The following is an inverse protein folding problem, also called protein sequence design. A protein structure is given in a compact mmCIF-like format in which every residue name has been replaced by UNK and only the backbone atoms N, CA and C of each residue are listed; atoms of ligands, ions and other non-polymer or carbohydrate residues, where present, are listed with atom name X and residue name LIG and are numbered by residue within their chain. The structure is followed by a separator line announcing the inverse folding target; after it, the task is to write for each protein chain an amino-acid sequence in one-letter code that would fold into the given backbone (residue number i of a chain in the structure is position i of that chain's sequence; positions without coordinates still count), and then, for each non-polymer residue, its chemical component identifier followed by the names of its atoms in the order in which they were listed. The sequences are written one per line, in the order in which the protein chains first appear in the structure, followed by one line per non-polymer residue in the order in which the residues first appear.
data_IF_434387163423
#
_entry.id   IF_434387163423
#
_cell.length_a   1.000
_cell.length_b   1.000
_cell.length_c   1.000
_cell.angle_alpha   90.00
_cell.angle_beta   90.00
_cell.angle_gamma   90.00
#
_symmetry.space_group_name_H-M   'P 1'
#
loop_
_entity.id
_entity.type
_entity.pdbx_description
1 polymer ?
#
# COMPACT_ATOMS: atom_id res chain seq x y z
N UNK A 1 16.30 -17.66 -4.54
CA UNK A 1 15.10 -17.39 -5.36
C UNK A 1 14.64 -16.55 -4.22
N UNK A 2 14.32 -14.88 -4.01
CA UNK A 2 13.52 -14.47 -2.87
C UNK A 2 11.71 -15.11 -3.29
N UNK A 3 11.55 -15.22 -2.00
CA UNK A 3 9.97 -15.98 -1.97
C UNK A 3 8.96 -14.60 -1.26
N UNK A 4 8.78 -13.97 -2.37
CA UNK A 4 7.70 -12.59 -1.85
C UNK A 4 6.43 -13.23 -1.34
N UNK A 5 6.27 -13.12 -0.72
CA UNK A 5 4.65 -13.07 -0.16
C UNK A 5 4.15 -12.15 0.60
N UNK A 6 2.99 -11.40 0.43
CA UNK A 6 2.27 -10.36 1.13
C UNK A 6 1.51 -11.18 2.61
N UNK A 7 3.19 -10.01 3.65
CA UNK A 7 2.29 -10.98 5.03
C UNK A 7 2.43 -10.11 5.76
N UNK A 8 0.61 -10.02 6.83
CA UNK A 8 0.26 -9.19 7.73
C UNK A 8 1.28 -8.69 8.83
N UNK A 9 2.22 -9.37 8.77
CA UNK A 9 3.67 -9.09 9.70
C UNK A 9 4.08 -7.60 9.43
N UNK A 10 3.68 -7.11 8.33
CA UNK A 10 4.78 -6.42 7.88
C UNK A 10 3.91 -4.88 7.59
N UNK A 11 2.74 -5.05 7.91
CA UNK A 11 1.71 -3.67 7.59
C UNK A 11 2.09 -2.16 8.74
N UNK A 12 2.82 -2.89 9.35
CA UNK A 12 2.80 -1.31 10.11
C UNK A 12 4.47 -0.54 9.86
N UNK A 13 5.22 -1.82 9.52
CA UNK A 13 6.62 -1.31 9.45
C UNK A 13 6.61 -0.77 8.17
N UNK A 14 5.92 -1.11 7.16
CA UNK A 14 6.05 -0.73 5.65
C UNK A 14 6.09 0.62 5.81
N UNK A 15 5.68 1.20 6.24
CA UNK A 15 5.11 3.01 6.37
C UNK A 15 6.06 3.22 7.02
N UNK A 16 6.78 2.78 7.61
CA UNK A 16 8.40 3.21 8.30
C UNK A 16 9.37 3.08 6.90
N UNK A 17 9.77 1.73 6.64
CA UNK A 17 9.88 1.33 5.82
C UNK A 17 10.06 2.90 4.34
N UNK A 18 9.34 3.12 4.00
CA UNK A 18 9.06 3.91 2.53
C UNK A 18 9.44 5.18 3.17
N UNK A 19 9.43 5.15 4.39
CA UNK A 19 10.13 6.92 4.87
C UNK A 19 11.38 7.07 4.72
N UNK A 20 12.31 5.69 5.02
CA UNK A 20 13.31 5.51 4.90
C UNK A 20 14.36 5.95 3.30
N UNK A 21 13.43 5.46 2.65
CA UNK A 21 13.50 4.63 1.04
C UNK A 21 13.56 6.63 0.33
N UNK A 22 11.94 6.85 0.57
CA UNK A 22 11.81 8.55 0.08
C UNK A 22 12.64 9.47 1.04
N UNK A 23 13.23 9.12 1.85
CA UNK A 23 14.38 9.97 2.76
C UNK A 23 15.38 10.34 1.76
N UNK A 24 16.19 8.92 1.29
CA UNK A 24 17.31 8.99 0.90
C UNK A 24 17.52 8.89 -0.45
N UNK A 25 16.29 8.82 -1.40
CA UNK A 25 16.25 8.81 -2.74
C UNK A 25 15.13 9.63 -3.29
N UNK A 26 15.73 10.74 -4.18
CA UNK A 26 14.96 12.08 -4.58
C UNK A 26 13.96 11.28 -6.03
N UNK A 27 13.97 10.09 -6.85
CA UNK A 27 13.40 9.80 -7.91
C UNK A 27 12.91 8.44 -7.41
N UNK A 28 11.70 8.73 -6.63
CA UNK A 28 10.90 7.65 -6.03
C UNK A 28 9.61 7.98 -6.08
N UNK A 29 8.66 7.31 -6.58
CA UNK A 29 7.28 7.60 -5.91
C UNK A 29 7.10 6.67 -4.71
N UNK A 30 6.19 6.79 -3.88
CA UNK A 30 5.61 6.48 -2.45
C UNK A 30 4.40 5.63 -2.75
N UNK A 31 4.02 3.94 -2.84
CA UNK A 31 2.91 3.45 -2.84
C UNK A 31 2.31 2.93 -1.65
N UNK A 32 1.24 3.30 -2.04
CA UNK A 32 0.25 2.75 -0.84
C UNK A 32 -0.74 1.43 -1.62
N UNK A 33 -0.71 0.23 -1.05
CA UNK A 33 -1.82 -0.63 -1.52
C UNK A 33 -1.84 -1.70 -1.11
N UNK A 34 -3.16 -2.58 -1.97
CA UNK A 34 -4.16 -3.35 -1.46
C UNK A 34 -3.20 -4.92 -2.08
N UNK A 35 -2.78 -5.84 -1.13
CA UNK A 35 -2.12 -6.91 -1.99
C UNK A 35 -2.59 -7.69 -1.57
N UNK A 36 -3.17 -9.26 -2.41
CA UNK A 36 -3.85 -10.55 -1.68
C UNK A 36 -2.68 -11.31 -1.44
N UNK A 37 -2.83 -11.89 -0.41
CA UNK A 37 -2.04 -13.16 0.34
C UNK A 37 -2.55 -15.03 -0.33
N UNK A 38 -3.95 -14.64 -0.90
CA UNK A 38 -4.61 -16.33 -1.42
C UNK A 38 -5.33 -16.11 0.06
N UNK A 39 -5.48 -15.31 1.10
CA UNK A 39 -6.78 -15.58 2.00
C UNK A 39 -7.67 -14.05 2.54
N UNK A 40 -6.43 -13.10 1.98
CA UNK A 40 -7.34 -12.17 2.71
C UNK A 40 -6.27 -10.58 1.75
N UNK A 41 -6.81 -9.78 1.79
CA UNK A 41 -6.38 -8.25 1.67
C UNK A 41 -5.86 -7.72 2.22
N UNK A 42 -4.34 -7.23 2.40
CA UNK A 42 -3.62 -6.46 3.48
C UNK A 42 -2.89 -5.70 2.80
N UNK A 43 -3.37 -4.05 3.47
CA UNK A 43 -2.82 -2.93 3.38
C UNK A 43 -1.25 -2.79 3.29
N UNK A 44 -0.83 -2.77 2.74
CA UNK A 44 0.96 -2.45 2.04
C UNK A 44 1.29 -1.42 1.41
N UNK A 45 3.07 -1.09 2.14
CA UNK A 45 3.32 0.44 1.61
C UNK A 45 5.34 -0.07 0.93
N UNK A 46 5.03 0.53 -0.20
CA UNK A 46 6.50 0.43 -0.88
C UNK A 46 6.94 1.50 -1.97
N UNK A 47 8.14 1.62 -1.88
CA UNK A 47 8.69 2.63 -3.28
C UNK A 47 9.07 2.28 -4.36
N UNK A 48 8.64 2.89 -5.35
CA UNK A 48 8.76 2.37 -6.76
C UNK A 48 9.24 3.60 -7.41
N UNK A 49 10.36 3.39 -8.42
CA UNK A 49 10.79 4.37 -10.01
C UNK A 49 10.41 3.43 -11.39
N UNK A 50 10.31 4.26 -12.09
CA UNK A 50 9.62 3.74 -13.35
C UNK A 50 10.12 2.01 -13.84
N UNK A 51 11.19 1.55 -13.21
CA UNK A 51 12.33 0.00 -13.94
C UNK A 51 11.83 -0.78 -12.38
N UNK A 52 11.83 0.10 -11.05
CA UNK A 52 12.46 -0.79 -9.91
C UNK A 52 11.31 -0.65 -8.81
N UNK A 53 11.42 -1.81 -7.74
CA UNK A 53 10.57 -1.63 -6.62
C UNK A 53 11.41 -1.95 -5.31
N UNK A 54 11.31 -1.02 -4.71
CA UNK A 54 12.09 -1.10 -3.36
C UNK A 54 11.41 -1.28 -2.42
N UNK A 55 11.17 -2.46 -1.88
CA UNK A 55 10.09 -2.81 -0.69
C UNK A 55 11.32 -3.25 0.56
N UNK A 56 11.26 -2.73 1.67
CA UNK A 56 12.32 -3.28 2.69
C UNK A 56 12.13 -3.87 3.42
N UNK A 57 10.51 -4.39 3.39
CA UNK A 57 9.57 -4.73 4.78
C UNK A 57 9.89 -6.61 3.65
N UNK A 58 10.48 -6.45 2.30
CA UNK A 58 10.62 -8.10 1.88
C UNK A 58 11.62 -8.39 1.89
N UNK A 59 12.33 -7.30 1.28
CA UNK A 59 14.10 -7.48 1.01
C UNK A 59 14.83 -6.09 0.72
N UNK A 60 16.08 -6.19 1.01
CA UNK A 60 16.82 -4.76 1.03
C UNK A 60 17.56 -4.41 -0.36
N UNK A 61 17.11 -5.66 -1.45
CA UNK A 61 17.61 -5.53 -2.76
C UNK A 61 16.05 -4.70 -3.49
N UNK A 62 16.33 -3.81 -4.73
CA UNK A 62 16.02 -3.61 -5.93
C UNK A 62 15.11 -4.54 -6.80
N UNK A 63 14.04 -4.80 -7.14
CA UNK A 63 13.49 -5.72 -7.77
C UNK A 63 12.69 -5.25 -8.67
N UNK A 64 12.83 -5.40 -9.86
CA UNK A 64 12.00 -5.27 -11.47
C UNK A 64 10.41 -5.03 -11.10
N UNK A 65 10.28 -3.81 -11.44
CA UNK A 65 9.13 -3.46 -11.04
C UNK A 65 7.99 -4.30 -11.62
N UNK A 66 7.73 -4.73 -13.32
CA UNK A 66 7.11 -5.66 -13.53
C UNK A 66 7.37 -6.99 -13.41
N UNK A 67 8.02 -7.98 -12.66
CA UNK A 67 8.52 -9.25 -12.15
C UNK A 67 7.98 -8.44 -10.90
N UNK A 68 8.17 -7.55 -9.92
CA UNK A 68 7.40 -7.21 -8.17
C UNK A 68 5.68 -7.49 -8.54
N UNK A 69 5.37 -6.78 -9.40
CA UNK A 69 4.24 -6.36 -9.73
C UNK A 69 3.50 -8.05 -9.99
N UNK A 70 3.93 -8.93 -11.14
CA UNK A 70 3.34 -10.12 -11.03
C UNK A 70 3.27 -11.11 -9.88
N UNK A 71 4.60 -10.95 -9.16
CA UNK A 71 4.77 -11.96 -8.04
C UNK A 71 3.98 -11.58 -6.45
N UNK A 72 3.81 -9.99 -6.29
CA UNK A 72 2.82 -9.94 -5.86
C UNK A 72 1.24 -9.45 -5.71
N UNK A 73 0.94 -9.76 -7.33
CA UNK A 73 -0.38 -9.46 -7.62
C UNK A 73 -1.01 -8.10 -7.98
N UNK A 74 -0.06 -6.80 -7.55
CA UNK A 74 -0.03 -5.73 -7.57
C UNK A 74 -0.89 -4.66 -8.98
N UNK A 75 -2.34 -4.18 -8.91
CA UNK A 75 -2.91 -4.04 -9.94
C UNK A 75 -2.98 -2.53 -9.86
N UNK A 76 -2.87 -1.56 -10.78
CA UNK A 76 -3.36 -0.09 -10.80
C UNK A 76 -4.27 0.31 -10.03
N UNK A 77 -5.69 -0.42 -10.13
CA UNK A 77 -6.88 0.07 -9.49
C UNK A 77 -6.89 -0.09 -8.09
N UNK A 78 -5.87 -1.03 -7.32
CA UNK A 78 -5.78 -1.48 -5.77
C UNK A 78 -4.58 -0.43 -5.26
N UNK A 79 -4.16 0.46 -5.68
CA UNK A 79 -2.87 1.38 -5.44
C UNK A 79 -3.18 2.83 -5.64
N UNK A 80 -2.55 3.62 -4.51
CA UNK A 80 -2.65 5.27 -4.33
C UNK A 80 -0.77 5.56 -4.62
N UNK A 81 -0.61 6.40 -5.42
CA UNK A 81 0.76 6.73 -6.02
C UNK A 81 0.94 8.26 -4.85
N UNK A 82 2.13 8.11 -4.65
CA UNK A 82 2.50 9.50 -4.48
C UNK A 82 3.83 9.79 -4.84
N UNK A 83 4.52 11.20 -5.67
CA UNK A 83 5.73 11.51 -5.93
C UNK A 83 6.02 11.31 -4.35
N UNK A 84 7.53 12.01 -4.09
CA UNK A 84 8.09 12.37 -3.19
C UNK A 84 8.01 13.67 -2.60
N UNK A 85 7.50 14.38 -3.11
CA UNK A 85 6.95 15.43 -2.27
C UNK A 85 5.72 15.84 -2.15
N UNK A 86 5.04 15.31 -2.85
CA UNK A 86 3.61 14.86 -1.98
C UNK A 86 3.31 14.14 -1.14
N UNK A 87 4.38 12.89 -1.05
CA UNK A 87 4.03 12.20 0.48
C UNK A 87 4.84 12.83 1.22
N UNK A 88 5.67 13.94 1.40
CA UNK A 88 6.18 14.57 2.62
C UNK A 88 5.65 15.61 2.88
N UNK A 89 4.65 16.04 1.84
CA UNK A 89 3.98 17.05 2.25
C UNK A 89 2.47 16.28 2.98
N UNK A 90 1.77 15.34 2.77
CA UNK A 90 1.25 14.57 3.53
C UNK A 90 1.75 14.31 5.05
N UNK A 91 2.89 13.50 5.02
CA UNK A 91 3.21 13.31 6.52
C UNK A 91 3.54 14.74 6.89
N UNK A 92 3.63 15.67 6.56
CA UNK A 92 3.83 16.89 7.14
C UNK A 92 2.32 17.50 7.69
N UNK A 93 1.19 17.28 7.33
CA UNK A 93 -0.23 17.95 6.91
C UNK A 93 -0.69 16.80 8.28
N UNK A 94 -0.31 15.01 8.33
CA UNK A 94 -1.05 14.66 8.99
C UNK A 94 -0.06 13.95 10.16
N UNK A 95 1.44 13.99 10.67
CA UNK A 95 1.82 13.38 11.43
C UNK A 95 1.77 11.85 11.32
N UNK A 96 1.54 11.45 10.07
CA UNK A 96 1.89 9.86 9.84
C UNK A 96 2.53 9.68 8.74
N UNK A 97 2.98 8.46 8.43
CA UNK A 97 3.45 7.64 7.65
C UNK A 97 2.79 7.05 6.06
N UNK A 98 1.23 7.25 6.90
CA UNK A 98 0.47 7.07 5.54
C UNK A 98 -0.21 5.41 6.50
N UNK A 99 -1.56 5.33 6.04
CA UNK A 99 -2.37 5.31 4.50
C UNK A 99 -2.74 6.96 4.52
N UNK A 100 -2.47 7.66 3.61
CA UNK A 100 -3.26 9.10 3.84
C UNK A 100 -5.13 8.79 3.29
N UNK A 101 -5.21 8.07 1.88
CA UNK A 101 -6.31 7.58 1.64
C UNK A 101 -7.06 7.33 2.48
N UNK A 102 -7.98 7.16 3.62
CA UNK A 102 -8.30 5.98 4.44
C UNK A 102 -9.44 5.71 4.34
N UNK A 103 -10.20 6.56 3.72
CA UNK A 103 -11.76 5.88 3.08
C UNK A 103 -11.57 4.37 1.94
N UNK A 104 -10.60 4.70 1.30
CA UNK A 104 -9.85 3.74 0.61
C UNK A 104 -8.92 2.43 1.30
N UNK A 105 -8.17 2.99 2.34
CA UNK A 105 -7.81 2.07 2.99
C UNK A 105 -8.03 1.66 4.09
N UNK A 106 -9.46 1.27 4.08
CA UNK A 106 -10.28 1.56 5.80
C UNK A 106 -9.79 0.95 6.77
N UNK A 107 -8.90 -0.21 6.60
CA UNK A 107 -8.75 -0.93 7.53
C UNK A 107 -7.14 -1.30 7.19
N UNK A 108 -6.19 -2.06 8.06
CA UNK A 108 -5.12 -3.18 7.94
C UNK A 108 -4.84 -4.12 7.33
N UNK A 109 -6.51 -4.86 7.30
CA UNK A 109 -6.55 -6.32 6.48
C UNK A 109 -8.06 -6.21 6.59
N UNK A 110 -7.94 -6.84 5.11
CA UNK A 110 -9.77 -7.15 4.46
C UNK A 110 -10.00 -8.62 3.75
N UNK A 111 -11.24 -9.35 4.47
CA UNK A 111 -12.20 -10.85 3.70
C UNK A 111 -12.31 -10.05 1.91
N UNK A 112 -12.74 -8.70 2.35
CA UNK A 112 -13.38 -8.54 1.21
C UNK A 112 -12.61 -7.78 0.10
N UNK A 113 -13.07 -7.81 -1.08
CA UNK A 113 -12.23 -7.20 -2.29
C UNK A 113 -12.65 -5.59 -2.16
N UNK A 114 -11.41 -4.92 -1.80
CA UNK A 114 -11.70 -3.40 -1.10
C UNK A 114 -11.97 -2.86 -2.63
N UNK A 115 -12.23 -2.90 -4.08
CA UNK A 115 -13.12 -2.32 -4.55
C UNK A 115 -14.59 -3.03 -4.70
N UNK A 116 -14.56 -3.59 -4.06
CA UNK A 116 -16.24 -4.18 -4.32
C UNK A 116 -16.46 -2.92 -3.15
N UNK A 117 -17.62 -2.07 -4.08
CA UNK A 117 -18.51 -1.18 -3.04
C UNK A 117 -19.28 -1.36 -1.52
N UNK A 118 -18.62 -1.10 -0.75
CA UNK A 118 -19.33 -1.22 0.64
C UNK A 118 -20.40 -0.35 0.65
N UNK A 119 -21.36 -1.06 0.25
CA UNK A 119 -22.85 -1.12 0.86
C UNK A 119 -23.14 -0.64 2.11
N UNK A 120 -22.32 0.20 2.53
CA UNK A 120 -23.03 0.64 3.89
C UNK A 120 -23.59 1.92 4.37
N UNK A 121 -24.97 1.38 3.13
CA UNK A 121 -25.89 2.16 3.37
C UNK A 121 -27.43 1.53 3.36
N UNK A 122 -27.38 0.49 4.25
CA UNK A 122 -28.64 0.01 4.45
C UNK A 122 -29.44 0.71 5.99
N UNK A 123 -29.45 1.81 6.07
CA UNK A 123 -30.66 2.51 7.21
C UNK A 123 -31.60 1.66 7.54
N UNK A 124 -31.77 0.56 8.55
CA UNK A 124 -33.39 -0.04 8.64
C UNK A 124 -34.01 1.12 8.53
N UNK A 125 -35.37 1.80 7.28
CA UNK A 125 -36.40 1.94 7.40
C UNK A 125 -37.20 2.05 8.39
N UNK A 126 -37.28 2.67 9.39
CA UNK A 126 -37.97 2.39 10.94
C UNK A 126 -39.56 2.84 10.18
N UNK A 127 -40.11 1.85 9.73
CA UNK A 127 -41.75 1.70 9.63
C UNK A 127 -42.46 2.08 11.08
N UNK A 128 -42.71 3.16 11.37
CA UNK A 128 -44.32 3.66 12.15
C UNK A 128 -44.95 4.57 11.67
#
# INVERSE_FOLDING_TARGET
MVSLVPKQAHAPNCFHAVLEVASENNNVSVVNGWLFNGRQWILHAWCETDEAVIDLTETHEMIDKATYYRIMGVTPERTVRYTRLVFFTQVAEHGHFGPFDTDFFFAPITAQDPLIETNHHSRPSTEK
#
